data_IF_930852763215
#
_entry.id   IF_930852763215
#
_cell.length_a   1.000
_cell.length_b   1.000
_cell.length_c   1.000
_cell.angle_alpha   90.00
_cell.angle_beta   90.00
_cell.angle_gamma   90.00
#
_symmetry.space_group_name_H-M   'P 1'
#
loop_
_entity.id
_entity.type
_entity.pdbx_description
1 polymer ?
#
# COMPACT_ATOMS: atom_id res chain seq x y z
N UNK A 1 12.49 -67.90 -9.98
CA UNK A 1 12.34 -66.56 -10.98
C UNK A 1 10.99 -65.89 -10.17
N UNK A 2 10.85 -64.81 -9.66
CA UNK A 2 10.21 -64.11 -8.74
C UNK A 2 9.95 -61.86 -9.46
N UNK A 3 9.34 -61.82 -10.18
CA UNK A 3 9.55 -60.32 -10.12
C UNK A 3 8.72 -59.73 -9.12
N UNK A 4 10.16 -58.46 -8.97
CA UNK A 4 9.66 -57.54 -8.10
C UNK A 4 9.61 -56.55 -8.71
N UNK A 5 7.96 -55.91 -8.02
CA UNK A 5 7.40 -54.80 -8.70
C UNK A 5 7.49 -53.21 -8.45
N UNK A 6 8.80 -52.41 -9.26
CA UNK A 6 8.86 -51.40 -9.00
C UNK A 6 7.68 -49.99 -8.33
N UNK A 7 7.22 -49.59 -7.42
CA UNK A 7 6.18 -49.29 -6.81
C UNK A 7 6.84 -47.33 -7.41
N UNK A 8 5.72 -46.83 -8.56
CA UNK A 8 6.20 -45.90 -8.59
C UNK A 8 5.64 -44.61 -7.83
N UNK A 9 6.25 -43.94 -7.20
CA UNK A 9 6.35 -42.48 -6.27
C UNK A 9 5.98 -41.31 -7.22
N UNK A 10 4.40 -41.16 -7.31
CA UNK A 10 4.47 -39.62 -8.02
C UNK A 10 4.06 -38.84 -7.29
N UNK A 11 5.31 -37.95 -7.56
CA UNK A 11 5.82 -36.50 -6.73
C UNK A 11 4.40 -35.85 -7.20
N UNK A 12 2.88 -35.47 -6.52
CA UNK A 12 1.93 -34.53 -6.63
C UNK A 12 3.18 -32.84 -6.20
N UNK A 13 3.08 -32.34 -7.55
CA UNK A 13 3.76 -30.58 -7.38
C UNK A 13 2.61 -30.00 -6.66
N UNK A 14 2.40 -29.65 -5.91
CA UNK A 14 1.22 -28.75 -5.10
C UNK A 14 2.06 -26.84 -5.87
N UNK A 15 1.27 -26.42 -6.99
CA UNK A 15 1.19 -25.57 -7.35
C UNK A 15 0.33 -24.33 -6.29
N UNK A 16 1.07 -23.93 -5.80
CA UNK A 16 0.46 -22.79 -4.73
C UNK A 16 0.57 -21.75 -5.53
N UNK A 17 -1.08 -21.44 -6.49
CA UNK A 17 -1.50 -20.38 -7.10
C UNK A 17 -1.17 -19.00 -5.97
N UNK A 18 -0.07 -18.12 -6.34
CA UNK A 18 0.51 -16.85 -5.89
C UNK A 18 -1.44 -15.94 -6.53
N UNK A 19 -1.67 -15.46 -5.13
CA UNK A 19 -2.68 -14.35 -5.37
C UNK A 19 -1.90 -12.98 -6.02
N UNK A 20 -2.95 -12.75 -7.40
CA UNK A 20 -2.17 -11.75 -8.32
C UNK A 20 -3.05 -10.70 -6.76
N UNK A 21 -1.69 -9.35 -6.91
CA UNK A 21 -2.00 -8.39 -6.33
C UNK A 21 -3.23 -7.51 -6.69
N UNK A 22 -3.96 -7.20 -5.20
CA UNK A 22 -5.19 -6.45 -5.63
C UNK A 22 -4.67 -4.83 -5.57
N UNK A 23 -4.87 -3.77 -6.17
CA UNK A 23 -4.35 -2.33 -6.17
C UNK A 23 -5.95 -1.83 -5.23
N UNK A 24 -5.38 -1.50 -4.12
CA UNK A 24 -6.92 -0.63 -3.68
C UNK A 24 -6.12 1.09 -3.86
N UNK A 25 -7.09 2.12 -4.37
CA UNK A 25 -6.64 3.44 -4.70
C UNK A 25 -7.60 4.17 -3.66
N UNK A 26 -7.06 5.48 -2.99
CA UNK A 26 -7.46 6.28 -2.18
C UNK A 26 -7.55 7.45 -3.16
N UNK A 27 -8.70 8.33 -3.13
CA UNK A 27 -8.30 9.72 -3.35
C UNK A 27 -8.33 10.47 -1.96
N UNK A 28 -7.44 11.48 -1.65
CA UNK A 28 -7.56 12.41 -0.51
C UNK A 28 -7.53 13.34 -0.21
N UNK A 29 -8.35 14.56 0.05
CA UNK A 29 -8.48 15.85 -0.09
C UNK A 29 -7.73 16.59 0.66
N UNK A 30 -6.51 16.91 0.64
CA UNK A 30 -5.38 17.41 1.63
C UNK A 30 -5.21 18.99 2.05
N UNK A 31 -6.04 19.55 2.96
CA UNK A 31 -5.57 21.05 2.92
C UNK A 31 -3.93 21.04 3.67
N UNK A 32 -3.51 21.79 3.35
CA UNK A 32 -1.90 22.52 3.32
C UNK A 32 -2.20 23.96 4.21
N UNK A 33 -1.43 23.95 5.62
CA UNK A 33 -0.83 25.17 6.32
C UNK A 33 0.49 25.18 6.31
N UNK A 34 0.52 26.59 6.05
CA UNK A 34 -0.26 27.99 6.57
C UNK A 34 -1.34 28.30 5.24
N UNK A 35 -0.98 27.82 3.89
CA UNK A 35 -1.38 28.97 2.72
C UNK A 35 -2.92 28.70 2.36
N UNK A 36 -3.32 27.52 3.10
CA UNK A 36 -4.97 27.01 3.13
C UNK A 36 -5.02 26.70 1.95
N UNK A 37 -4.21 25.80 1.10
CA UNK A 37 -4.42 25.40 -0.27
C UNK A 37 -5.00 23.98 -0.17
N UNK A 38 -6.11 23.90 -0.78
CA UNK A 38 -6.47 21.92 -0.80
C UNK A 38 -5.89 21.62 -2.26
N UNK A 39 -5.43 20.16 -2.27
CA UNK A 39 -4.93 19.35 -3.15
C UNK A 39 -5.31 17.93 -3.05
N UNK A 40 -5.83 17.33 -4.31
CA UNK A 40 -6.94 15.95 -4.31
C UNK A 40 -5.15 14.82 -4.72
N UNK A 41 -4.66 14.25 -3.73
CA UNK A 41 -3.79 13.75 -3.64
C UNK A 41 -4.41 11.88 -3.77
N UNK A 42 -3.60 11.02 -4.76
CA UNK A 42 -3.86 10.06 -4.95
C UNK A 42 -2.49 8.47 -4.18
N UNK A 43 -3.47 8.02 -3.60
CA UNK A 43 -2.52 7.23 -2.75
C UNK A 43 -2.85 5.58 -3.62
N UNK A 44 -2.01 4.97 -4.38
CA UNK A 44 -2.04 3.30 -4.78
C UNK A 44 -1.12 2.55 -3.43
N UNK A 45 -2.03 1.69 -3.20
CA UNK A 45 -1.66 0.58 -2.33
C UNK A 45 -1.75 -0.91 -3.21
N UNK A 46 -0.36 -1.47 -3.42
CA UNK A 46 -0.89 -2.56 -3.92
C UNK A 46 -0.51 -4.02 -2.62
N UNK A 47 -1.30 -4.87 -2.38
CA UNK A 47 -1.79 -5.53 -1.54
C UNK A 47 -1.67 -6.88 -2.07
N UNK A 48 -1.19 -8.39 -1.13
CA UNK A 48 -1.34 -9.51 -1.80
C UNK A 48 -2.07 -10.67 -1.29
N UNK A 49 -3.52 -9.73 -0.01
CA UNK A 49 -4.03 -10.66 0.73
C UNK A 49 -3.27 -10.87 2.59
N UNK A 50 -2.10 -10.92 2.27
CA UNK A 50 -0.86 -10.75 3.30
C UNK A 50 -0.23 -9.67 3.98
N UNK A 51 0.17 -9.33 2.66
CA UNK A 51 0.85 -7.72 3.05
C UNK A 51 0.73 -6.69 2.04
N UNK A 52 0.93 -5.08 2.43
CA UNK A 52 1.17 -4.12 1.53
C UNK A 52 2.82 -4.08 0.43
N UNK A 53 2.56 -4.66 -0.57
CA UNK A 53 3.72 -4.61 -1.42
C UNK A 53 4.23 -3.62 -2.09
N UNK A 54 3.19 -2.26 -2.61
CA UNK A 54 3.80 -0.98 -2.75
C UNK A 54 2.82 -0.42 -2.43
N UNK A 55 3.29 0.96 -1.99
CA UNK A 55 2.71 2.59 -1.79
C UNK A 55 3.02 3.39 -3.04
N UNK A 56 2.28 3.72 -3.80
CA UNK A 56 2.71 5.52 -4.68
C UNK A 56 1.55 6.07 -4.11
N UNK A 57 2.29 7.27 -4.45
CA UNK A 57 1.84 8.78 -3.93
C UNK A 57 1.63 9.78 -5.12
N UNK A 58 0.52 9.75 -5.67
CA UNK A 58 0.20 10.85 -7.02
C UNK A 58 1.24 9.90 -8.23
N UNK A 59 1.08 8.61 -7.91
CA UNK A 59 1.87 7.67 -9.29
C UNK A 59 3.36 7.90 -8.98
N UNK A 60 3.77 8.49 -7.91
CA UNK A 60 5.24 8.53 -7.09
C UNK A 60 5.58 6.89 -6.32
N UNK A 61 6.90 6.74 -6.91
CA UNK A 61 7.45 5.71 -6.02
C UNK A 61 8.24 6.14 -4.73
N UNK A 62 8.02 5.94 -3.09
CA UNK A 62 8.66 6.91 -2.50
C UNK A 62 9.81 5.38 -1.89
N UNK A 63 10.85 5.82 -1.68
CA UNK A 63 12.14 5.65 -1.28
C UNK A 63 11.70 4.56 -0.23
N UNK A 64 11.12 4.44 0.44
CA UNK A 64 10.29 3.14 1.42
C UNK A 64 9.09 3.71 1.94
N UNK A 65 8.66 2.56 2.67
CA UNK A 65 7.01 2.93 3.47
C UNK A 65 7.22 1.72 4.54
N UNK A 66 6.90 2.62 6.04
CA UNK A 66 6.54 1.57 7.05
C UNK A 66 4.99 0.96 7.26
N UNK A 67 5.12 -0.08 7.86
CA UNK A 67 3.31 -0.37 8.02
C UNK A 67 3.37 -0.38 9.66
N UNK A 68 2.30 0.43 9.86
CA UNK A 68 1.84 0.40 11.29
C UNK A 68 0.31 -0.46 11.42
N UNK A 69 0.00 -0.55 12.88
CA UNK A 69 -1.54 -0.72 13.03
C UNK A 69 -2.75 -0.86 12.43
N UNK A 70 -2.88 0.84 12.34
CA UNK A 70 -4.08 1.24 11.64
C UNK A 70 -3.53 1.97 9.97
N UNK A 71 -2.57 1.71 9.20
CA UNK A 71 -2.22 2.46 8.32
C UNK A 71 -0.67 2.43 7.84
N UNK A 72 -0.14 3.51 6.85
CA UNK A 72 0.80 3.44 6.60
C UNK A 72 2.16 4.62 6.60
N UNK A 73 2.75 4.91 6.43
CA UNK A 73 4.09 6.02 6.99
C UNK A 73 5.01 5.73 5.57
N UNK A 74 4.90 6.81 5.02
CA UNK A 74 5.77 7.08 4.06
C UNK A 74 6.82 8.26 3.60
N UNK A 75 7.47 8.45 2.84
CA UNK A 75 8.18 10.16 2.43
C UNK A 75 8.30 10.06 1.03
N UNK A 76 7.98 11.57 0.11
CA UNK A 76 8.53 12.07 -0.85
C UNK A 76 8.76 13.60 -0.74
N UNK A 77 9.25 13.84 -1.56
CA UNK A 77 9.80 15.50 -1.57
C UNK A 77 9.94 16.34 -0.52
N UNK A 78 10.34 15.54 0.62
CA UNK A 78 10.42 16.18 1.69
C UNK A 78 9.22 16.08 2.81
N UNK A 79 7.86 15.72 2.14
CA UNK A 79 6.72 15.72 2.82
C UNK A 79 7.21 14.17 3.80
N UNK A 80 6.64 14.19 5.16
CA UNK A 80 6.80 13.10 5.58
C UNK A 80 4.79 12.98 5.69
N UNK A 81 4.30 11.46 5.08
CA UNK A 81 2.99 10.84 4.69
C UNK A 81 2.67 10.05 5.95
N UNK A 82 1.67 10.47 6.76
CA UNK A 82 0.91 9.14 7.26
C UNK A 82 -0.49 8.93 6.41
N UNK A 83 -0.67 7.85 6.40
CA UNK A 83 -1.96 7.21 5.83
C UNK A 83 -2.65 6.11 6.87
N UNK A 84 -3.78 6.85 7.76
CA UNK A 84 -4.63 5.86 8.25
C UNK A 84 -5.76 5.31 7.64
N UNK A 85 -5.83 4.36 7.42
CA UNK A 85 -6.64 3.53 6.87
C UNK A 85 -8.40 3.07 7.24
N UNK A 86 -8.10 3.12 8.58
CA UNK A 86 -8.94 2.90 9.30
C UNK A 86 -10.12 4.68 9.82
N UNK A 87 -9.13 5.20 9.99
CA UNK A 87 -9.89 6.61 9.91
C UNK A 87 -10.26 7.44 8.63
N UNK A 88 -9.69 6.47 7.42
CA UNK A 88 -9.52 7.08 5.99
C UNK A 88 -9.04 8.87 6.17
N UNK A 89 -8.01 8.59 7.17
CA UNK A 89 -7.10 10.24 7.14
C UNK A 89 -5.90 10.18 6.79
N UNK A 90 -5.64 11.57 5.94
CA UNK A 90 -4.25 11.72 5.56
C UNK A 90 -3.81 12.55 6.83
N UNK A 91 -2.49 12.53 6.88
CA UNK A 91 -1.59 13.68 8.00
C UNK A 91 -0.04 13.78 7.29
N UNK A 92 0.34 15.09 7.49
CA UNK A 92 1.78 14.95 6.40
C UNK A 92 2.08 16.23 7.55
N UNK A 93 3.75 16.30 7.01
CA UNK A 93 4.71 17.02 7.23
C UNK A 93 5.91 17.91 6.54
N UNK A 94 6.14 19.04 6.12
CA UNK A 94 6.96 19.32 5.15
C UNK A 94 8.33 19.51 5.96
N UNK A 95 8.86 18.89 6.71
CA UNK A 95 9.86 19.41 7.80
C UNK A 95 9.57 20.26 8.79
N UNK A 96 8.32 20.71 9.26
CA UNK A 96 7.84 22.20 9.87
C UNK A 96 7.69 23.08 9.32
N UNK A 97 8.09 23.07 7.96
CA UNK A 97 7.38 24.07 7.29
C UNK A 97 6.07 24.64 6.41
N UNK A 98 5.18 23.23 6.39
CA UNK A 98 4.62 23.35 6.25
C UNK A 98 3.09 21.81 6.84
N UNK A 99 1.74 21.42 7.39
CA UNK A 99 1.65 20.68 7.31
C UNK A 99 0.13 20.32 6.46
N UNK A 100 -0.26 19.58 6.17
CA UNK A 100 -0.91 18.63 5.55
C UNK A 100 -2.11 17.74 6.45
N UNK A 101 -3.86 18.16 6.05
CA UNK A 101 -4.62 17.35 6.91
C UNK A 101 -5.46 16.72 5.93
N UNK A 102 -6.56 15.89 5.83
CA UNK A 102 -7.94 15.58 4.67
C UNK A 102 -7.82 14.49 4.99
N UNK A 103 -9.31 13.99 4.46
CA UNK A 103 -9.90 12.94 4.44
C UNK A 103 -9.81 11.83 3.36
N UNK A 104 -9.64 10.68 3.15
CA UNK A 104 -8.91 9.90 2.16
C UNK A 104 -10.44 8.74 2.25
N UNK A 105 -10.95 8.49 0.84
CA UNK A 105 -12.34 8.24 0.04
C UNK A 105 -11.22 6.38 -1.08
N UNK A 106 -11.76 5.43 -0.61
CA UNK A 106 -11.45 4.54 -1.71
C UNK A 106 -12.28 5.01 -2.92
N UNK A 107 -11.54 4.62 -3.79
CA UNK A 107 -11.82 4.64 -5.36
C UNK A 107 -12.52 3.69 -5.91
N UNK A 108 -13.48 3.24 -6.04
CA UNK A 108 -14.20 2.17 -6.64
C UNK A 108 -13.90 2.70 -8.01
N UNK A 109 -12.84 2.00 -9.66
CA UNK A 109 -12.60 1.77 -10.62
C UNK A 109 -13.80 0.73 -10.99
#
# INVERSE_FOLDING_TARGET
MKPQQFGALTLACAFQAQAAPQTVTLSCAVAYMPTRSTWVREVQIDWDRKIIRSVRIDGLTPYGFSIHPHGVSTAIDNERIQIDLRQAQWSSDFRGLASGQGRCETVSR
#
